data_IF_711095166763
#
_entry.id   IF_711095166763
#
_cell.length_a   1.000
_cell.length_b   1.000
_cell.length_c   1.000
_cell.angle_alpha   90.00
_cell.angle_beta   90.00
_cell.angle_gamma   90.00
#
_symmetry.space_group_name_H-M   'P 1'
#
loop_
_entity.id
_entity.type
_entity.pdbx_description
1 polymer ?
#
# COMPACT_ATOMS: atom_id res chain seq x y z
N UNK A 1 8.76 -21.69 2.81
CA UNK A 1 7.42 -21.06 2.11
C UNK A 1 7.49 -20.60 0.87
N UNK A 2 8.55 -20.41 0.11
CA UNK A 2 8.74 -19.90 -1.12
C UNK A 2 7.77 -20.58 -2.48
N UNK A 3 8.08 -22.06 -2.28
CA UNK A 3 7.66 -22.98 -2.76
C UNK A 3 5.78 -23.10 -3.06
N UNK A 4 4.85 -22.63 -1.87
CA UNK A 4 3.64 -22.48 -1.71
C UNK A 4 3.16 -21.21 -2.51
N UNK A 5 2.06 -21.35 -3.04
CA UNK A 5 1.22 -20.54 -4.16
C UNK A 5 1.16 -19.25 -3.33
N UNK A 6 0.52 -17.92 -3.81
CA UNK A 6 0.02 -16.62 -3.10
C UNK A 6 -1.05 -16.91 -2.30
N UNK A 7 -1.97 -17.34 -2.80
CA UNK A 7 -2.93 -18.34 -2.43
C UNK A 7 -3.38 -19.71 -2.72
N UNK A 8 -2.77 -20.18 -0.91
CA UNK A 8 -3.18 -21.56 -0.38
C UNK A 8 -4.27 -22.22 -0.16
N UNK A 9 -5.24 -22.41 -1.33
CA UNK A 9 -6.40 -23.12 -0.57
C UNK A 9 -6.57 -24.36 0.22
N UNK A 10 -7.18 -24.74 1.42
CA UNK A 10 -7.07 -25.77 2.27
C UNK A 10 -8.28 -25.75 3.14
N UNK A 11 -8.69 -27.29 3.44
CA UNK A 11 -9.19 -27.48 4.64
C UNK A 11 -8.43 -27.30 5.93
N UNK A 12 -8.32 -26.88 6.74
CA UNK A 12 -7.62 -26.62 8.09
C UNK A 12 -8.51 -26.83 9.19
N UNK A 13 -8.29 -26.85 10.67
CA UNK A 13 -8.57 -25.95 12.19
C UNK A 13 -8.00 -24.75 11.90
N UNK A 14 -8.92 -23.86 11.83
CA UNK A 14 -8.16 -22.53 11.97
C UNK A 14 -8.36 -21.79 13.40
N UNK A 15 -7.20 -21.39 13.68
CA UNK A 15 -7.44 -21.04 15.24
C UNK A 15 -7.24 -19.35 15.37
N UNK A 16 -7.88 -18.95 16.24
CA UNK A 16 -7.74 -17.50 16.68
C UNK A 16 -6.66 -17.55 17.84
N UNK A 17 -6.10 -16.94 17.85
CA UNK A 17 -4.94 -16.58 19.00
C UNK A 17 -5.79 -15.73 20.48
N UNK A 18 -5.00 -16.34 20.98
CA UNK A 18 -5.35 -15.49 22.32
C UNK A 18 -4.65 -14.37 22.79
N UNK A 19 -3.17 -14.36 21.98
CA UNK A 19 -1.64 -12.93 21.45
C UNK A 19 -1.50 -13.29 20.13
N UNK A 20 -2.44 -12.65 19.20
CA UNK A 20 -1.79 -12.41 18.38
C UNK A 20 -0.35 -12.03 17.99
N UNK A 21 0.56 -12.95 17.14
CA UNK A 21 1.77 -12.86 17.30
C UNK A 21 2.56 -12.09 15.80
N UNK A 22 1.68 -11.23 15.25
CA UNK A 22 1.79 -10.23 14.03
C UNK A 22 2.76 -9.13 14.72
N UNK A 23 3.39 -8.29 13.58
CA UNK A 23 3.95 -7.28 14.45
C UNK A 23 5.43 -8.01 15.32
N UNK A 24 5.57 -8.87 15.34
CA UNK A 24 6.67 -9.54 16.33
C UNK A 24 7.15 -10.84 15.86
N UNK A 25 6.34 -11.41 14.89
CA UNK A 25 7.28 -12.62 14.42
C UNK A 25 7.28 -12.06 12.92
N UNK A 26 7.92 -12.97 12.21
CA UNK A 26 8.09 -12.64 10.48
C UNK A 26 6.93 -13.84 10.41
N UNK A 27 5.26 -13.18 10.19
CA UNK A 27 4.56 -13.71 9.40
C UNK A 27 4.96 -14.49 8.22
N UNK A 28 4.74 -16.21 7.89
CA UNK A 28 4.94 -16.33 6.61
C UNK A 28 4.13 -17.07 5.46
N UNK A 29 3.06 -16.89 6.61
CA UNK A 29 1.66 -17.22 5.27
C UNK A 29 0.32 -16.61 6.77
N UNK A 30 -0.46 -16.34 6.31
CA UNK A 30 -1.80 -15.69 7.11
C UNK A 30 -3.20 -15.91 5.98
N UNK A 31 -3.84 -16.30 7.59
CA UNK A 31 -6.01 -16.46 6.80
C UNK A 31 -6.51 -15.42 6.29
N UNK A 32 -6.40 -15.68 4.86
CA UNK A 32 -7.58 -15.05 4.21
C UNK A 32 -8.86 -14.52 5.13
N UNK A 33 -9.33 -14.00 5.86
CA UNK A 33 -10.46 -13.68 7.17
C UNK A 33 -11.88 -13.54 5.98
N UNK A 34 -11.18 -12.72 5.08
CA UNK A 34 -12.28 -11.98 4.03
C UNK A 34 -13.10 -13.27 3.15
N UNK A 35 -12.55 -14.55 3.25
CA UNK A 35 -13.14 -16.26 2.19
C UNK A 35 -14.05 -16.74 3.25
N UNK A 36 -15.07 -15.87 4.25
CA UNK A 36 -16.28 -16.94 4.68
C UNK A 36 -16.04 -17.52 5.58
N UNK A 37 -14.94 -18.08 6.53
CA UNK A 37 -14.66 -18.84 7.47
C UNK A 37 -15.32 -18.22 8.58
N UNK A 38 -16.30 -18.61 9.18
CA UNK A 38 -16.99 -18.58 9.73
C UNK A 38 -16.28 -18.94 11.78
N UNK A 39 -16.45 -17.70 12.48
CA UNK A 39 -16.08 -17.49 13.75
C UNK A 39 -14.47 -17.17 14.43
N UNK A 40 -13.60 -16.65 13.12
CA UNK A 40 -12.49 -16.24 12.80
C UNK A 40 -12.69 -14.69 13.30
N UNK A 41 -11.85 -14.25 14.48
CA UNK A 41 -12.16 -12.18 14.90
C UNK A 41 -10.65 -11.76 14.93
N UNK A 42 -9.73 -12.53 14.33
CA UNK A 42 -8.17 -11.61 14.25
C UNK A 42 -7.66 -10.35 13.31
N UNK A 43 -8.87 -10.50 12.38
CA UNK A 43 -9.19 -9.23 11.16
C UNK A 43 -8.31 -9.63 9.77
N UNK A 44 -7.89 -8.51 9.36
CA UNK A 44 -6.80 -8.95 8.37
C UNK A 44 -5.36 -9.43 8.34
N UNK A 45 -5.08 -9.20 9.32
CA UNK A 45 -3.20 -9.87 10.09
C UNK A 45 -3.86 -11.39 11.52
N UNK A 46 -3.89 -12.35 10.27
CA UNK A 46 -4.27 -13.82 11.04
C UNK A 46 -3.10 -14.47 10.41
N UNK A 47 -2.38 -14.35 11.37
CA UNK A 47 -0.85 -15.06 10.71
C UNK A 47 -1.35 -17.08 11.39
N UNK A 48 -0.89 -17.48 10.56
CA UNK A 48 -1.10 -18.53 10.04
C UNK A 48 0.17 -19.91 10.31
N UNK A 49 1.26 -19.30 10.02
CA UNK A 49 2.29 -19.56 9.91
C UNK A 49 3.65 -19.04 10.26
N UNK A 50 4.92 -18.78 10.72
CA UNK A 50 5.49 -18.01 11.44
C UNK A 50 7.15 -18.35 11.52
N UNK A 51 8.02 -17.32 11.72
CA UNK A 51 9.26 -17.85 12.14
C UNK A 51 9.61 -16.60 13.25
N UNK A 52 10.34 -16.63 14.09
CA UNK A 52 11.27 -15.74 15.25
C UNK A 52 12.45 -16.41 15.36
N UNK A 53 13.37 -15.73 15.46
CA UNK A 53 14.74 -16.08 16.32
C UNK A 53 14.51 -15.27 17.50
N UNK A 54 14.52 -16.18 18.73
CA UNK A 54 13.87 -16.25 20.14
C UNK A 54 15.15 -16.77 20.87
N UNK A 55 15.66 -15.99 21.69
CA UNK A 55 16.38 -16.11 22.87
C UNK A 55 17.99 -16.80 22.48
N UNK A 56 18.56 -16.65 21.34
CA UNK A 56 20.05 -17.23 20.67
C UNK A 56 19.08 -18.12 19.96
N UNK A 57 17.89 -19.03 19.80
CA UNK A 57 17.69 -19.90 18.58
C UNK A 57 16.52 -19.71 17.65
N UNK A 58 16.61 -20.52 16.86
CA UNK A 58 15.38 -20.26 15.56
C UNK A 58 14.28 -21.08 15.62
N UNK A 59 13.12 -20.15 15.94
CA UNK A 59 11.99 -20.58 16.11
C UNK A 59 10.62 -20.66 15.16
N UNK A 60 10.29 -21.91 14.12
CA UNK A 60 9.27 -21.93 13.41
C UNK A 60 8.26 -22.47 14.04
N UNK A 61 6.95 -21.79 13.58
CA UNK A 61 5.76 -22.34 13.99
C UNK A 61 4.41 -22.18 12.88
N UNK A 62 3.66 -23.56 12.42
CA UNK A 62 2.88 -23.43 11.57
C UNK A 62 1.25 -24.22 12.16
N UNK A 63 0.43 -23.53 12.52
CA UNK A 63 -0.69 -24.25 12.84
C UNK A 63 -1.51 -25.05 12.14
N UNK A 64 -1.18 -25.88 10.97
CA UNK A 64 -1.36 -26.53 9.75
C UNK A 64 -0.99 -27.95 10.20
N UNK A 65 -2.07 -28.87 9.77
CA UNK A 65 -1.56 -30.35 10.13
C UNK A 65 -2.92 -31.27 10.94
N UNK A 66 -4.21 -30.34 11.47
CA UNK A 66 -5.17 -30.99 12.00
C UNK A 66 -5.90 -32.28 11.35
N UNK A 67 -5.64 -32.44 9.48
CA UNK A 67 -5.94 -33.34 8.77
C UNK A 67 -5.13 -34.26 8.36
N UNK A 68 -4.96 -35.61 9.11
CA UNK A 68 -3.61 -36.25 8.63
C UNK A 68 -3.08 -36.79 7.02
N UNK A 69 -4.76 -35.81 6.40
CA UNK A 69 -4.44 -36.15 5.07
C UNK A 69 -3.13 -34.82 4.79
N UNK A 70 -3.32 -33.76 5.18
CA UNK A 70 -2.10 -33.04 5.11
C UNK A 70 -0.64 -33.33 4.50
N UNK A 71 -0.73 -34.84 5.52
CA UNK A 71 0.93 -34.67 5.59
C UNK A 71 1.31 -35.96 4.47
N UNK A 72 0.09 -35.92 3.21
CA UNK A 72 -0.01 -36.73 1.62
C UNK A 72 0.40 -35.58 0.73
N UNK A 73 0.08 -34.37 1.32
CA UNK A 73 0.16 -33.27 0.18
C UNK A 73 1.79 -32.89 0.34
N UNK A 74 2.09 -32.86 -0.93
CA UNK A 74 3.70 -31.91 -1.32
C UNK A 74 3.91 -31.01 -0.70
N UNK A 75 2.67 -29.73 -1.33
CA UNK A 75 3.43 -28.81 -0.73
C UNK A 75 3.51 -28.11 0.72
N UNK A 76 2.25 -29.37 1.75
CA UNK A 76 2.25 -29.19 3.01
C UNK A 76 3.92 -29.83 3.89
N UNK A 77 4.10 -31.01 2.66
CA UNK A 77 5.43 -31.88 3.81
C UNK A 77 6.56 -30.94 2.97
N UNK A 78 6.46 -30.42 1.93
CA UNK A 78 7.99 -29.54 1.93
C UNK A 78 7.86 -28.25 2.77
N UNK A 79 6.69 -27.04 3.49
CA UNK A 79 6.59 -26.25 4.44
C UNK A 79 6.71 -26.92 5.49
N UNK A 80 6.79 -28.12 5.87
CA UNK A 80 7.07 -28.51 6.93
C UNK A 80 9.11 -28.84 7.18
N UNK A 81 9.20 -29.64 5.84
CA UNK A 81 10.68 -29.66 5.77
C UNK A 81 11.64 -28.13 5.71
N UNK A 82 10.74 -27.64 5.38
CA UNK A 82 11.70 -26.15 5.06
C UNK A 82 11.20 -25.19 6.60
N UNK A 83 10.89 -25.34 7.28
CA UNK A 83 10.17 -24.77 8.26
C UNK A 83 11.24 -25.64 9.56
N UNK A 84 11.84 -26.93 9.29
CA UNK A 84 12.50 -27.68 10.80
C UNK A 84 13.88 -27.35 9.99
N UNK A 85 13.79 -27.34 8.66
CA UNK A 85 15.41 -27.04 8.01
C UNK A 85 16.04 -25.51 8.72
N UNK A 86 15.40 -24.76 8.39
CA UNK A 86 15.48 -23.25 9.23
C UNK A 86 15.65 -23.14 10.42
N UNK A 87 15.24 -23.97 11.14
CA UNK A 87 15.01 -24.20 12.78
C UNK A 87 16.13 -24.92 13.00
N UNK A 88 16.76 -25.45 12.28
CA UNK A 88 17.55 -26.40 12.93
C UNK A 88 19.05 -25.71 12.06
N UNK A 89 18.82 -24.89 11.44
CA UNK A 89 20.09 -23.94 10.58
C UNK A 89 20.70 -24.69 9.53
N UNK A 90 19.72 -25.74 9.26
CA UNK A 90 20.10 -26.28 7.76
C UNK A 90 19.96 -25.81 6.65
N UNK A 91 19.29 -24.46 6.67
CA UNK A 91 18.60 -23.98 5.78
C UNK A 91 19.30 -22.26 5.99
N UNK A 92 19.15 -21.26 5.28
CA UNK A 92 19.07 -19.85 5.34
C UNK A 92 17.66 -18.88 5.18
N UNK A 93 17.76 -18.15 5.90
CA UNK A 93 16.27 -17.22 5.61
C UNK A 93 16.19 -16.15 6.81
N UNK A 94 15.75 -15.43 6.23
CA UNK A 94 15.30 -13.91 6.69
C UNK A 94 14.16 -14.04 7.26
N UNK A 95 14.00 -13.52 8.73
CA UNK A 95 13.17 -13.77 10.09
C UNK A 95 13.12 -13.29 10.65
N UNK A 96 13.02 -11.36 9.73
CA UNK A 96 13.01 -10.20 10.22
C UNK A 96 11.86 -9.22 9.22
N UNK A 97 11.55 -9.70 8.25
CA UNK A 97 11.08 -8.78 7.04
C UNK A 97 9.53 -7.97 7.49
N UNK A 98 8.78 -9.24 8.28
CA UNK A 98 7.48 -8.59 8.75
C UNK A 98 7.55 -7.90 10.48
N UNK A 99 8.48 -7.86 10.91
CA UNK A 99 8.78 -7.68 12.78
C UNK A 99 8.64 -6.10 12.26
N UNK A 100 7.65 -5.35 12.73
CA UNK A 100 7.65 -3.60 12.88
C UNK A 100 9.11 -3.09 13.11
N UNK A 101 9.75 -3.97 14.08
CA UNK A 101 11.06 -3.47 14.92
C UNK A 101 12.31 -3.26 13.47
N UNK A 102 11.47 -3.99 12.45
CA UNK A 102 12.97 -3.92 11.49
C UNK A 102 12.92 -3.15 11.08
N UNK A 103 12.02 -2.23 10.60
CA UNK A 103 11.65 -1.27 9.80
C UNK A 103 11.97 0.51 10.81
N UNK A 104 12.73 1.12 9.90
CA UNK A 104 12.77 2.67 10.46
C UNK A 104 11.96 3.39 9.36
N UNK A 105 11.19 4.46 10.43
CA UNK A 105 10.59 5.37 9.58
C UNK A 105 11.50 6.82 9.42
N UNK A 106 11.97 7.28 7.78
CA UNK A 106 12.81 8.07 7.92
C UNK A 106 11.76 9.23 6.92
N UNK A 107 11.59 10.45 8.25
CA UNK A 107 10.54 11.30 7.18
C UNK A 107 11.13 12.10 5.94
N UNK A 108 10.28 12.29 4.78
CA UNK A 108 10.51 12.97 3.96
C UNK A 108 10.39 14.28 3.62
N UNK A 109 9.63 14.63 4.47
CA UNK A 109 9.05 16.28 4.45
C UNK A 109 8.32 16.11 5.61
N UNK A 110 8.76 17.23 6.61
CA UNK A 110 8.29 17.14 8.10
C UNK A 110 7.28 18.87 7.98
N UNK A 111 7.28 19.50 6.84
CA UNK A 111 6.89 20.80 6.69
C UNK A 111 6.53 21.07 5.78
N UNK A 112 5.44 22.04 5.30
CA UNK A 112 4.58 22.57 4.39
C UNK A 112 3.54 21.50 4.17
N UNK A 113 2.94 20.77 4.59
CA UNK A 113 2.17 19.59 4.77
C UNK A 113 0.76 20.03 4.25
N UNK A 114 -0.29 20.11 3.41
CA UNK A 114 -1.63 20.81 3.61
C UNK A 114 -2.42 19.52 2.93
N UNK A 115 -2.98 18.68 3.76
CA UNK A 115 -3.92 17.42 3.11
C UNK A 115 -3.22 16.17 2.37
N UNK A 116 -2.24 16.26 2.75
CA UNK A 116 -1.59 15.32 1.91
C UNK A 116 -2.43 14.08 1.91
N UNK A 117 -2.61 13.34 0.63
CA UNK A 117 -3.85 12.77 -0.26
C UNK A 117 -3.44 11.68 -0.92
N UNK A 118 -2.27 11.72 -1.98
CA UNK A 118 -1.81 10.76 -3.15
C UNK A 118 -0.42 10.91 -3.46
N UNK A 119 0.13 9.89 -2.97
CA UNK A 119 2.04 9.77 -3.77
C UNK A 119 2.24 8.90 -4.41
N UNK A 120 3.18 9.56 -5.61
CA UNK A 120 3.99 8.30 -6.80
C UNK A 120 5.67 8.89 -6.83
N UNK A 121 6.28 7.62 -6.82
CA UNK A 121 7.36 7.26 -6.80
C UNK A 121 7.94 7.05 -8.36
N UNK A 122 8.70 8.41 -8.99
CA UNK A 122 9.62 8.27 -10.26
C UNK A 122 10.81 7.46 -10.23
N UNK A 123 10.75 6.84 -11.76
CA UNK A 123 12.36 5.95 -11.71
C UNK A 123 13.67 6.83 -11.21
N UNK A 124 13.58 8.27 -11.24
CA UNK A 124 14.54 8.66 -10.69
C UNK A 124 14.65 9.19 -9.05
N UNK A 125 13.69 8.76 -8.61
CA UNK A 125 13.54 8.66 -7.42
C UNK A 125 12.64 9.70 -6.92
N UNK A 126 12.82 10.81 -7.89
CA UNK A 126 11.29 12.14 -7.22
C UNK A 126 10.34 11.21 -6.61
N UNK A 127 9.70 11.91 -5.44
CA UNK A 127 8.30 11.85 -5.13
C UNK A 127 7.65 12.92 -4.99
N UNK A 128 6.81 12.40 -6.21
CA UNK A 128 5.51 13.66 -6.08
C UNK A 128 4.42 12.92 -5.36
N UNK A 129 3.79 14.11 -4.55
CA UNK A 129 2.44 13.63 -3.53
C UNK A 129 2.03 15.04 -3.62
N UNK A 130 0.48 14.59 -3.75
CA UNK A 130 -1.04 15.56 -4.29
C UNK A 130 -1.15 15.84 -2.62
N UNK A 131 -1.48 17.23 -2.58
CA UNK A 131 -1.86 17.77 -1.87
C UNK A 131 -3.50 18.01 -1.80
N UNK A 132 -4.85 17.51 -1.50
CA UNK A 132 -5.72 17.82 -1.97
C UNK A 132 -6.47 19.62 -1.76
N UNK A 133 -5.53 20.11 -0.77
CA UNK A 133 -5.32 21.90 -1.31
C UNK A 133 -5.24 22.18 -2.61
N UNK A 134 -5.15 21.37 -3.77
CA UNK A 134 -4.32 21.92 -4.85
C UNK A 134 -2.96 21.70 -5.47
N UNK A 135 -1.91 21.49 -4.56
CA UNK A 135 -0.68 21.81 -4.99
C UNK A 135 -0.47 20.29 -5.09
N UNK A 136 0.33 20.29 -6.55
CA UNK A 136 1.08 18.85 -6.55
C UNK A 136 2.35 19.18 -6.03
N UNK A 137 2.99 18.33 -5.00
CA UNK A 137 4.77 18.27 -4.72
C UNK A 137 5.41 17.57 -4.95
N UNK A 138 6.64 18.04 -5.42
CA UNK A 138 7.59 16.97 -5.71
C UNK A 138 9.08 16.82 -4.16
N UNK A 139 9.91 15.88 -4.19
CA UNK A 139 10.51 15.67 -3.41
C UNK A 139 11.46 15.39 -4.32
N UNK A 140 13.01 16.18 -3.85
CA UNK A 140 13.81 16.05 -4.70
C UNK A 140 14.80 15.02 -3.27
N UNK A 141 14.93 13.69 -3.26
CA UNK A 141 15.27 12.43 -2.32
C UNK A 141 16.66 12.73 -2.37
N UNK A 142 17.48 12.93 -3.63
CA UNK A 142 18.70 13.46 -3.44
C UNK A 142 19.37 14.81 -2.22
N UNK A 143 18.25 15.92 -2.20
CA UNK A 143 18.70 16.65 -1.73
C UNK A 143 17.47 17.10 -0.92
N UNK A 144 16.83 16.02 -0.27
CA UNK A 144 15.59 16.40 0.51
C UNK A 144 15.02 17.58 0.32
N UNK A 145 14.96 18.44 -1.07
CA UNK A 145 13.95 19.72 -0.89
C UNK A 145 12.88 19.41 -1.35
N UNK A 146 11.71 19.94 -0.84
CA UNK A 146 10.27 19.75 -1.23
C UNK A 146 10.24 21.07 -1.90
N UNK A 147 9.52 20.97 -3.28
CA UNK A 147 9.22 22.26 -3.96
C UNK A 147 7.65 21.98 -4.55
N UNK A 148 7.42 22.96 -5.42
CA UNK A 148 5.38 22.73 -5.92
C UNK A 148 6.03 22.76 -7.48
N UNK A 149 5.40 21.63 -7.61
CA UNK A 149 5.61 21.35 -9.23
C UNK A 149 4.37 22.36 -10.12
N UNK A 150 2.93 21.89 -9.25
CA UNK A 150 1.74 22.57 -9.71
C UNK A 150 0.86 22.82 -9.19
N UNK A 151 0.33 24.31 -9.24
CA UNK A 151 -0.89 24.66 -8.14
C UNK A 151 -2.25 25.01 -9.04
N UNK A 152 -3.04 24.34 -8.63
CA UNK A 152 -4.16 24.48 -8.96
C UNK A 152 -5.10 25.74 -8.34
N UNK A 153 -4.45 26.08 -7.37
CA UNK A 153 -4.75 27.59 -6.92
C UNK A 153 -6.68 27.45 -5.99
N UNK A 154 -6.44 26.49 -5.25
CA UNK A 154 -7.59 26.15 -4.95
C UNK A 154 -7.95 27.04 -3.63
N UNK A 155 -9.03 27.62 -3.18
CA UNK A 155 -9.47 28.08 -2.01
C UNK A 155 -9.92 26.78 -0.52
N UNK A 156 -9.44 27.65 0.66
CA UNK A 156 -10.34 26.49 1.61
C UNK A 156 -11.75 25.96 1.40
N UNK A 157 -12.72 27.07 0.81
CA UNK A 157 -13.85 26.49 0.61
C UNK A 157 -14.08 25.58 -0.42
N UNK A 158 -13.55 26.01 -1.56
CA UNK A 158 -13.20 24.86 -2.52
C UNK A 158 -13.28 23.55 -2.29
N UNK A 159 -12.08 23.21 -1.27
CA UNK A 159 -11.96 21.98 -0.43
C UNK A 159 -12.19 22.02 0.56
N UNK A 160 -13.74 22.34 1.00
CA UNK A 160 -14.28 22.12 2.12
C UNK A 160 -15.33 20.52 2.30
N UNK A 161 -15.30 19.85 1.29
CA UNK A 161 -16.03 18.48 1.25
C UNK A 161 -14.58 17.59 0.50
N UNK A 162 -15.25 16.20 0.21
CA UNK A 162 -14.23 15.33 -0.60
C UNK A 162 -13.55 16.02 -1.76
N UNK A 163 -13.40 17.36 -2.08
CA UNK A 163 -13.00 17.87 -3.30
C UNK A 163 -11.41 18.30 -3.62
N UNK A 164 -10.81 18.41 -4.32
CA UNK A 164 -9.73 18.83 -4.58
C UNK A 164 -8.75 18.25 -5.83
N UNK A 165 -7.08 18.23 -5.09
CA UNK A 165 -6.35 17.30 -5.97
C UNK A 165 -6.54 15.94 -5.66
N UNK A 166 -7.08 14.90 -6.12
CA UNK A 166 -7.35 13.72 -5.69
C UNK A 166 -6.95 12.24 -5.43
N UNK A 167 -6.16 12.90 -7.00
CA UNK A 167 -5.30 11.41 -8.07
C UNK A 167 -4.69 11.13 -8.22
N UNK A 168 -3.51 10.69 -8.60
CA UNK A 168 -2.32 11.13 -8.73
C UNK A 168 -1.90 9.69 -9.45
N UNK A 169 -0.89 9.14 -10.58
CA UNK A 169 -0.27 8.86 -11.06
C UNK A 169 1.11 8.90 -12.02
N UNK A 170 2.21 8.31 -12.52
CA UNK A 170 3.01 8.31 -13.18
C UNK A 170 2.58 7.89 -14.64
N UNK A 171 2.76 7.76 -15.47
CA UNK A 171 2.74 6.64 -16.81
C UNK A 171 3.66 6.12 -16.56
N UNK A 172 3.11 4.53 -16.91
CA UNK A 172 4.88 4.21 -16.78
C UNK A 172 6.41 3.83 -17.76
N UNK A 173 6.05 4.74 -18.87
CA UNK A 173 7.32 5.36 -19.67
C UNK A 173 7.37 6.27 -19.00
N UNK A 174 7.13 6.69 -17.75
CA UNK A 174 7.29 8.56 -17.58
C UNK A 174 8.63 8.76 -17.56
N UNK A 175 10.10 8.01 -17.36
CA UNK A 175 11.50 7.72 -17.74
C UNK A 175 11.58 8.84 -19.02
N UNK A 176 10.82 8.40 -20.03
CA UNK A 176 11.18 8.93 -21.47
C UNK A 176 10.30 10.33 -21.87
N UNK A 177 8.66 10.10 -21.23
CA UNK A 177 7.68 10.67 -21.73
C UNK A 177 7.63 11.93 -20.99
N UNK A 178 7.65 12.06 -19.27
CA UNK A 178 6.97 12.67 -18.60
C UNK A 178 6.32 13.14 -17.50
N UNK A 179 4.52 12.21 -18.50
CA UNK A 179 3.75 11.87 -18.29
C UNK A 179 3.19 12.07 -16.57
N UNK A 180 2.17 12.50 -16.39
CA UNK A 180 1.45 12.08 -15.47
C UNK A 180 0.15 12.69 -15.37
N UNK A 181 -0.80 11.94 -14.45
CA UNK A 181 -1.82 11.93 -14.64
C UNK A 181 -2.61 12.56 -13.19
N UNK A 182 -3.87 13.32 -13.58
CA UNK A 182 -4.08 14.22 -12.11
C UNK A 182 -5.38 13.67 -12.17
N UNK A 183 -6.55 13.67 -10.99
CA UNK A 183 -7.52 13.44 -10.72
C UNK A 183 -7.87 14.87 -10.07
N UNK A 184 -8.85 15.69 -10.46
CA UNK A 184 -9.08 16.44 -9.52
C UNK A 184 -10.44 17.35 -9.80
N UNK A 185 -11.00 18.37 -8.68
CA UNK A 185 -12.52 18.61 -9.04
C UNK A 185 -12.17 20.38 -9.83
N UNK A 186 -13.18 19.68 -10.61
CA UNK A 186 -13.44 21.19 -11.69
C UNK A 186 -13.77 22.33 -10.11
N UNK A 187 -13.37 23.42 -10.37
CA UNK A 187 -13.59 24.89 -9.64
C UNK A 187 -14.75 25.60 -9.32
N UNK A 188 -15.63 25.21 -10.62
CA UNK A 188 -17.16 25.88 -10.72
C UNK A 188 -17.97 24.37 -11.33
N UNK A 189 -17.64 23.93 -12.19
CA UNK A 189 -18.37 22.72 -12.17
C UNK A 189 -18.95 21.90 -11.45
N UNK A 190 -19.64 20.61 -11.26
CA UNK A 190 -20.13 19.90 -10.95
C UNK A 190 -19.39 18.61 -11.39
N UNK A 191 -17.70 18.10 -11.36
CA UNK A 191 -17.41 17.33 -12.49
C UNK A 191 -15.78 17.01 -11.48
N UNK A 192 -15.67 15.87 -11.68
CA UNK A 192 -13.62 15.79 -11.61
C UNK A 192 -13.36 15.62 -12.87
N UNK A 193 -12.28 15.63 -13.04
CA UNK A 193 -10.91 16.00 -14.38
C UNK A 193 -9.82 14.62 -14.26
N UNK A 194 -10.02 13.72 -15.36
CA UNK A 194 -8.99 12.83 -15.28
C UNK A 194 -7.94 14.04 -16.49
N UNK A 195 -6.95 13.97 -16.41
CA UNK A 195 -6.00 14.98 -17.04
C UNK A 195 -4.85 14.64 -16.90
N UNK A 196 -4.08 14.23 -18.51
CA UNK A 196 -2.88 14.18 -18.41
C UNK A 196 -1.92 15.25 -18.50
N UNK A 197 -0.31 15.88 -17.89
CA UNK A 197 0.33 16.85 -17.81
C UNK A 197 1.51 16.14 -18.45
N UNK A 198 2.52 17.18 -18.24
CA UNK A 198 3.52 16.50 -18.63
C UNK A 198 5.19 17.61 -17.75
N UNK A 199 5.40 16.76 -17.21
CA UNK A 199 6.35 17.50 -16.25
C UNK A 199 7.90 18.00 -16.83
N UNK A 200 8.25 18.82 -16.65
CA UNK A 200 9.35 19.54 -16.25
C UNK A 200 10.21 19.95 -15.31
N UNK A 201 11.11 18.96 -15.55
CA UNK A 201 12.09 18.51 -13.83
C UNK A 201 11.01 18.76 -12.82
N UNK A 202 11.38 19.59 -11.59
CA UNK A 202 10.43 19.58 -10.58
C UNK A 202 9.04 20.35 -11.15
N UNK A 203 9.04 20.94 -12.38
CA UNK A 203 7.55 21.90 -12.49
C UNK A 203 6.77 21.05 -13.46
N UNK A 204 5.61 21.08 -13.35
CA UNK A 204 4.64 20.64 -14.40
C UNK A 204 3.96 21.72 -14.77
N UNK A 205 4.01 21.75 -16.71
CA UNK A 205 3.51 23.37 -17.34
C UNK A 205 2.09 22.62 -17.22
N UNK A 206 1.33 23.73 -16.38
CA UNK A 206 -0.05 23.78 -16.67
C UNK A 206 -0.99 23.87 -18.27
N UNK A 207 -0.34 24.31 -19.30
CA UNK A 207 -0.58 24.43 -20.17
C UNK A 207 -0.57 23.31 -21.46
N UNK A 208 0.50 22.06 -20.31
CA UNK A 208 0.79 20.87 -21.16
C UNK A 208 -0.90 19.44 -20.81
N UNK A 209 -2.01 20.12 -19.70
CA UNK A 209 -2.98 19.40 -19.84
C UNK A 209 -3.78 19.07 -21.04
N UNK A 210 -3.91 17.61 -21.12
CA UNK A 210 -4.38 17.14 -21.72
C UNK A 210 -6.14 16.29 -20.86
N UNK A 211 -7.15 17.14 -21.10
CA UNK A 211 -8.29 15.81 -20.68
C UNK A 211 -8.67 15.19 -21.10
N UNK A 212 -8.47 14.00 -20.31
CA UNK A 212 -8.89 12.53 -21.12
C UNK A 212 -10.43 11.96 -20.85
N UNK A 213 -10.71 12.34 -19.24
CA UNK A 213 -12.42 11.78 -18.73
C UNK A 213 -12.48 12.77 -18.05
N UNK A 214 -14.24 13.23 -18.03
CA UNK A 214 -14.67 13.88 -17.01
C UNK A 214 -15.85 13.31 -16.42
N UNK A 215 -16.35 13.02 -14.82
CA UNK A 215 -17.15 12.86 -14.32
C UNK A 215 -17.55 13.42 -13.61
N UNK A 216 -19.06 13.43 -13.57
CA UNK A 216 -20.08 14.01 -13.17
C UNK A 216 -20.17 13.85 -11.40
N UNK A 217 -20.36 15.13 -10.72
CA UNK A 217 -20.38 14.57 -9.05
C UNK A 217 -21.89 15.93 -9.06
N UNK A 218 -21.99 15.21 -7.71
CA UNK A 218 -23.32 15.51 -6.74
C UNK A 218 -22.63 16.89 -5.72
N UNK A 219 -22.23 17.57 -6.28
CA UNK A 219 -21.52 18.34 -4.92
C UNK A 219 -22.62 19.28 -5.13
N UNK A 220 -22.79 19.43 -3.39
CA UNK A 220 -23.88 20.36 -3.04
C UNK A 220 -25.35 19.97 -3.03
N UNK A 221 -25.81 18.90 -3.36
CA UNK A 221 -27.16 18.04 -3.16
C UNK A 221 -27.15 17.37 -1.80
N UNK A 222 -26.47 17.45 -0.82
CA UNK A 222 -26.81 16.99 0.18
C UNK A 222 -26.96 14.99 0.42
N UNK A 223 -26.43 14.65 -1.33
CA UNK A 223 -26.36 13.18 -0.78
C UNK A 223 -25.26 13.06 -0.25
N UNK A 224 -25.29 11.88 0.66
CA UNK A 224 -23.80 11.04 0.92
C UNK A 224 -22.68 11.22 -0.32
N UNK A 225 -21.37 11.82 -0.17
CA UNK A 225 -20.62 11.51 -1.44
C UNK A 225 -20.01 10.64 -0.94
N UNK A 226 -19.95 10.10 -1.85
CA UNK A 226 -19.19 8.65 -1.79
C UNK A 226 -17.90 9.01 -1.98
N UNK A 227 -16.74 8.48 -1.48
CA UNK A 227 -15.25 8.47 -1.20
C UNK A 227 -14.96 8.56 -3.12
N UNK A 228 -14.57 9.69 -3.37
CA UNK A 228 -14.36 10.23 -4.02
C UNK A 228 -12.80 10.09 -5.23
N UNK A 229 -12.05 9.17 -3.73
CA UNK A 229 -10.83 8.94 -4.61
C UNK A 229 -9.70 8.44 -3.31
N UNK A 230 -8.79 7.91 -3.25
CA UNK A 230 -7.87 7.65 -2.20
C UNK A 230 -8.49 6.00 -2.01
N UNK A 231 -7.32 5.13 -1.80
CA UNK A 231 -7.38 3.79 -0.63
C UNK A 231 -6.37 3.90 -0.09
#
# INVERSE_FOLDING_TARGET
>A
TEHLPELWERTEEWYNWRTNPTSKVHTLAQIKVRDGVSGLDEGVDHAFSWCQNYDGGRSWFTAGGHDKGSFQEEAFVQHLLGGIQWAAGAAEGDCTATRTGSFQRTALATSDLADPFELAVAPDRRVFFAQRTGKLKVIDQRTMKVSTALDFAYTPEMTSQSDGLLGLTLDPGFAENNWLYLLYSDKVEKRLNLSRFTADGNTVDPASEKRLLTVPTLRGEGRANSHMAGS
#
